data_IF_070608378852
#
_entry.id   IF_070608378852
#
_cell.length_a   1.000
_cell.length_b   1.000
_cell.length_c   1.000
_cell.angle_alpha   90.00
_cell.angle_beta   90.00
_cell.angle_gamma   90.00
#
_symmetry.space_group_name_H-M   'P 1'
#
loop_
_entity.id
_entity.type
_entity.pdbx_description
1 polymer ?
#
# COMPACT_ATOMS: atom_id res chain seq x y z
N UNK A 1 9.65 28.51 -4.16
CA UNK A 1 10.56 27.11 -4.56
C UNK A 1 9.73 26.24 -5.01
N UNK A 2 10.06 26.10 -6.15
CA UNK A 2 9.55 24.54 -7.15
C UNK A 2 9.99 23.00 -6.50
N UNK A 3 9.56 22.87 -5.64
CA UNK A 3 10.54 21.76 -4.90
C UNK A 3 10.07 20.39 -5.55
N UNK A 4 11.20 19.72 -5.84
CA UNK A 4 11.17 18.33 -6.74
C UNK A 4 9.91 17.25 -6.07
N UNK A 5 8.77 16.91 -7.06
CA UNK A 5 7.69 15.85 -6.78
C UNK A 5 8.55 14.44 -5.82
N UNK A 6 7.82 13.77 -4.95
CA UNK A 6 7.57 13.09 -4.44
C UNK A 6 8.19 11.59 -5.27
N UNK A 7 6.83 11.21 -6.04
CA UNK A 7 6.62 10.78 -7.06
C UNK A 7 6.33 11.57 -8.68
N UNK A 8 6.68 11.03 -9.58
CA UNK A 8 6.54 11.76 -11.08
C UNK A 8 6.68 10.20 -11.96
N UNK A 9 5.32 10.23 -12.21
CA UNK A 9 5.09 9.39 -13.70
C UNK A 9 5.45 9.98 -14.85
N UNK A 10 6.06 9.73 -15.82
CA UNK A 10 5.91 10.50 -16.98
C UNK A 10 6.00 9.90 -18.35
N UNK A 11 4.53 10.00 -18.92
CA UNK A 11 4.40 9.40 -20.31
C UNK A 11 4.18 7.92 -19.80
N UNK A 12 3.96 7.29 -18.65
CA UNK A 12 3.96 5.57 -18.54
C UNK A 12 2.70 4.60 -19.40
N UNK A 13 3.51 3.97 -19.80
CA UNK A 13 2.62 2.77 -20.53
C UNK A 13 2.55 1.30 -19.95
N UNK A 14 1.99 0.26 -20.08
CA UNK A 14 2.05 -0.37 -19.48
C UNK A 14 0.99 -1.69 -20.49
N UNK A 15 1.03 -2.80 -20.69
CA UNK A 15 0.72 -3.69 -21.61
C UNK A 15 0.74 -5.19 -20.96
N UNK A 16 -0.48 -5.84 -20.91
CA UNK A 16 -0.61 -7.39 -20.95
C UNK A 16 -1.02 -8.10 -22.40
N UNK A 17 0.28 -8.61 -22.94
CA UNK A 17 -0.07 -9.76 -23.65
C UNK A 17 -0.55 -8.22 -25.03
N UNK A 18 -1.81 -8.44 -25.63
CA UNK A 18 -2.31 -7.50 -26.67
C UNK A 18 -2.66 -6.43 -25.72
N UNK A 19 -3.08 -6.40 -25.13
CA UNK A 19 -3.87 -5.43 -23.98
C UNK A 19 -3.19 -4.26 -23.48
N UNK A 20 -3.31 -2.93 -23.82
CA UNK A 20 -2.88 -1.98 -23.63
C UNK A 20 -3.80 -1.74 -22.10
N UNK A 21 -3.07 -1.78 -20.78
CA UNK A 21 -3.78 -1.11 -19.94
C UNK A 21 -3.74 0.07 -19.23
N UNK A 22 -2.31 0.45 -19.72
CA UNK A 22 -2.19 2.44 -19.49
C UNK A 22 -1.36 2.59 -20.85
N UNK A 23 -1.96 3.51 -21.10
CA UNK A 23 -1.35 4.52 -22.25
C UNK A 23 -1.13 5.60 -21.79
N UNK A 24 0.47 5.91 -22.12
CA UNK A 24 0.42 7.45 -21.87
C UNK A 24 0.15 8.07 -20.30
N UNK A 25 0.17 7.53 -19.02
CA UNK A 25 -0.39 8.26 -18.23
C UNK A 25 1.03 9.23 -17.52
N UNK A 26 0.81 10.31 -17.06
CA UNK A 26 1.33 11.24 -16.17
C UNK A 26 0.83 11.39 -14.94
N UNK A 27 1.66 11.39 -14.01
CA UNK A 27 1.28 11.54 -12.48
C UNK A 27 2.42 12.47 -11.87
N UNK A 28 2.05 13.36 -11.10
CA UNK A 28 2.70 14.01 -9.99
C UNK A 28 2.61 14.19 -8.94
N UNK A 29 3.28 13.91 -7.81
CA UNK A 29 2.77 13.94 -6.42
C UNK A 29 3.60 14.26 -5.63
N UNK A 30 3.07 15.64 -4.72
CA UNK A 30 3.74 16.12 -3.59
C UNK A 30 4.22 15.73 -2.45
N UNK A 31 4.44 16.02 -1.37
CA UNK A 31 4.64 15.74 -0.32
C UNK A 31 3.24 16.35 0.44
N UNK A 32 2.73 15.56 1.32
CA UNK A 32 1.40 15.72 1.95
C UNK A 32 0.62 15.79 0.87
N UNK A 33 0.50 15.70 -0.49
CA UNK A 33 -0.85 15.43 -1.05
C UNK A 33 -1.90 14.18 -0.86
N UNK A 34 -2.93 14.15 -1.28
CA UNK A 34 -3.65 13.25 -0.91
C UNK A 34 -4.66 12.74 -2.50
N UNK A 35 -4.02 12.10 -3.18
CA UNK A 35 -4.72 11.99 -4.53
C UNK A 35 -5.32 10.62 -4.45
N UNK A 36 -6.86 11.04 -5.33
CA UNK A 36 -7.97 9.59 -5.02
C UNK A 36 -7.94 9.50 -7.02
N UNK A 37 -7.46 8.23 -6.99
CA UNK A 37 -7.70 8.03 -8.78
C UNK A 37 -9.23 7.25 -9.14
N UNK A 38 -9.58 8.16 -9.61
CA UNK A 38 -11.12 7.07 -9.80
C UNK A 38 -11.38 7.13 -11.38
N UNK A 39 -11.79 5.93 -11.18
CA UNK A 39 -12.16 5.10 -13.02
C UNK A 39 -13.04 4.08 -12.55
N UNK A 40 -13.32 3.18 -13.78
CA UNK A 40 -14.14 2.02 -13.76
C UNK A 40 -13.50 0.66 -13.39
N UNK A 41 -14.29 -0.56 -13.49
CA UNK A 41 -13.69 -1.47 -13.15
C UNK A 41 -12.58 -2.03 -14.37
N UNK A 42 -11.41 -2.68 -14.18
CA UNK A 42 -10.57 -2.58 -15.40
C UNK A 42 -9.93 -1.52 -16.22
N UNK A 43 -10.11 -0.36 -15.54
CA UNK A 43 -9.16 0.93 -15.77
C UNK A 43 -8.06 0.85 -15.62
N UNK A 44 -7.11 -0.07 -14.97
CA UNK A 44 -5.94 0.07 -15.08
C UNK A 44 -5.51 0.57 -13.60
N UNK A 45 -6.09 1.60 -12.72
CA UNK A 45 -6.02 1.99 -11.72
C UNK A 45 -4.86 0.91 -10.60
N UNK A 46 -5.02 -0.02 -10.42
CA UNK A 46 -4.08 -1.11 -9.61
C UNK A 46 -2.68 -1.15 -10.50
N UNK A 47 -3.38 -1.60 -11.63
CA UNK A 47 -2.12 -1.08 -12.44
C UNK A 47 -0.91 -0.25 -12.33
N UNK A 48 -1.73 0.95 -12.55
CA UNK A 48 -0.76 1.99 -12.01
C UNK A 48 -0.45 2.64 -10.45
N UNK A 49 -0.93 2.02 -9.68
CA UNK A 49 -0.50 2.00 -8.37
C UNK A 49 0.54 1.07 -7.95
N UNK A 50 0.43 0.07 -8.71
CA UNK A 50 1.39 -1.62 -8.50
C UNK A 50 2.89 -0.42 -9.49
N UNK A 51 2.65 0.46 -10.49
CA UNK A 51 3.58 0.88 -11.33
C UNK A 51 4.60 1.98 -10.44
N UNK A 52 3.39 2.86 -10.08
CA UNK A 52 3.81 3.70 -8.64
C UNK A 52 4.38 3.42 -7.54
N UNK A 53 4.27 2.10 -7.17
CA UNK A 53 4.87 1.29 -5.94
C UNK A 53 6.06 0.86 -6.62
N UNK A 54 6.94 0.53 -8.16
CA UNK A 54 7.62 -0.41 -8.37
C UNK A 54 7.38 -1.64 -8.61
N UNK A 55 6.33 -2.14 -8.11
CA UNK A 55 6.17 -3.64 -7.84
C UNK A 55 5.98 -4.31 -9.51
N UNK A 56 5.43 -3.66 -10.82
CA UNK A 56 5.81 -4.30 -12.12
C UNK A 56 6.46 -3.07 -12.77
N UNK A 57 7.07 -3.61 -13.49
CA UNK A 57 8.08 -2.69 -14.38
C UNK A 57 6.95 -2.28 -15.82
N UNK A 58 7.29 -1.20 -16.07
CA UNK A 58 6.82 -0.40 -17.53
C UNK A 58 7.13 -0.83 -18.70
N UNK A 59 6.45 -0.40 -19.46
CA UNK A 59 6.84 -0.80 -20.76
C UNK A 59 7.03 0.25 -21.56
N UNK A 60 6.70 1.36 -21.33
CA UNK A 60 7.00 2.87 -21.84
C UNK A 60 6.90 4.24 -20.85
N UNK A 61 7.61 4.78 -21.55
CA UNK A 61 7.62 6.11 -20.21
C UNK A 61 8.70 6.27 -19.02
N UNK A 62 8.54 6.75 -18.01
CA UNK A 62 9.51 6.87 -16.94
C UNK A 62 8.86 7.33 -15.69
N UNK A 63 9.11 6.49 -14.69
CA UNK A 63 9.20 6.60 -13.33
C UNK A 63 9.93 7.19 -12.32
N UNK A 64 10.51 7.97 -11.57
CA UNK A 64 11.08 8.84 -10.77
C UNK A 64 10.42 8.91 -9.17
N UNK A 65 11.41 8.53 -8.32
CA UNK A 65 10.91 8.78 -7.09
C UNK A 65 11.54 9.24 -6.33
N UNK A 66 12.01 10.85 -5.01
CA UNK A 66 13.22 11.18 -4.85
C UNK A 66 14.16 10.07 -3.93
N UNK A 67 15.04 10.33 -3.98
CA UNK A 67 16.33 9.56 -3.57
C UNK A 67 15.86 9.44 -1.75
N UNK A 68 16.27 7.75 -1.44
CA UNK A 68 16.10 7.45 0.05
C UNK A 68 14.32 7.43 0.10
N UNK A 69 13.61 7.88 -0.27
CA UNK A 69 12.18 8.10 -0.14
C UNK A 69 11.66 6.62 0.06
N UNK A 70 10.93 6.13 0.99
CA UNK A 70 10.16 4.54 1.30
C UNK A 70 8.73 4.80 1.13
N UNK A 71 8.50 3.95 -0.36
CA UNK A 71 7.18 3.76 -0.61
C UNK A 71 6.53 2.26 0.18
N UNK A 72 5.60 2.48 0.45
CA UNK A 72 4.29 1.20 0.81
C UNK A 72 2.98 1.32 0.26
N UNK A 73 2.76 -0.06 -0.45
CA UNK A 73 1.54 -0.30 -1.11
C UNK A 73 0.99 -1.41 -0.51
N UNK A 74 -0.40 -0.82 -0.27
CA UNK A 74 -1.16 -2.45 0.03
C UNK A 74 -2.41 -2.91 -0.89
N UNK A 75 -2.67 -4.07 -0.96
CA UNK A 75 -3.08 -4.45 -2.00
C UNK A 75 -5.00 -4.87 -1.91
N UNK A 76 -5.82 -4.58 -2.70
CA UNK A 76 -7.21 -5.07 -2.49
C UNK A 76 -7.33 -5.78 -0.83
N UNK A 77 -7.06 -7.07 -1.12
CA UNK A 77 -7.22 -7.96 0.28
C UNK A 77 -5.98 -8.58 1.14
N UNK A 78 -5.99 -8.43 1.98
CA UNK A 78 -5.42 -9.24 2.78
C UNK A 78 -5.34 -10.91 2.82
N UNK A 79 -5.04 -11.77 2.38
CA UNK A 79 -5.36 -13.11 2.57
C UNK A 79 -6.34 -13.43 3.75
N UNK A 80 -6.85 -14.54 3.62
CA UNK A 80 -7.55 -14.87 5.28
C UNK A 80 -6.46 -15.95 5.70
N UNK A 81 -5.51 -16.02 6.70
CA UNK A 81 -4.53 -16.80 6.89
C UNK A 81 -4.31 -17.49 8.31
N UNK A 82 -3.82 -18.78 8.60
CA UNK A 82 -3.98 -19.37 10.03
C UNK A 82 -2.79 -18.57 11.13
N UNK A 83 -2.92 -17.69 10.67
CA UNK A 83 -1.52 -17.15 12.03
C UNK A 83 -2.22 -15.67 12.60
N UNK A 84 -2.37 -15.02 13.51
CA UNK A 84 -2.63 -13.98 14.23
C UNK A 84 -2.57 -12.69 13.43
N UNK A 85 -3.19 -11.09 13.97
CA UNK A 85 -2.23 -10.29 13.19
C UNK A 85 -1.03 -9.56 13.69
N UNK A 86 -0.74 -10.16 15.42
CA UNK A 86 0.60 -9.84 15.66
C UNK A 86 1.78 -10.69 15.15
N UNK A 87 1.08 -11.86 15.11
CA UNK A 87 1.95 -12.73 14.02
C UNK A 87 2.66 -12.49 12.81
N UNK A 88 1.74 -12.09 12.13
CA UNK A 88 1.53 -11.09 10.25
C UNK A 88 2.56 -10.00 10.56
N UNK A 89 1.75 -9.26 11.55
CA UNK A 89 3.07 -7.85 11.52
C UNK A 89 4.42 -7.76 12.01
N UNK A 90 4.54 -8.79 12.88
CA UNK A 90 5.83 -9.55 13.11
C UNK A 90 6.77 -9.74 11.97
N UNK A 91 6.26 -10.44 11.28
CA UNK A 91 7.43 -11.41 9.89
C UNK A 91 7.11 -9.99 9.16
N UNK A 92 6.29 -9.20 8.80
CA UNK A 92 6.15 -8.34 7.71
C UNK A 92 7.14 -7.69 8.13
N UNK A 93 6.98 -7.00 9.55
CA UNK A 93 8.17 -6.25 10.02
C UNK A 93 9.98 -6.67 9.97
N UNK A 94 10.41 -8.03 10.39
CA UNK A 94 11.45 -8.36 10.51
C UNK A 94 12.04 -8.78 8.56
N UNK A 95 11.15 -9.15 7.68
CA UNK A 95 11.24 -9.29 6.81
C UNK A 95 11.24 -8.25 5.70
N UNK A 96 11.19 -7.23 6.30
CA UNK A 96 11.91 -5.07 6.17
C UNK A 96 12.73 -5.22 7.05
N UNK A 97 13.68 -5.88 7.92
CA UNK A 97 15.09 -5.09 8.55
C UNK A 97 14.90 -4.77 9.74
N UNK A 98 13.61 -4.86 10.49
CA UNK A 98 12.89 -4.51 11.86
C UNK A 98 13.52 -4.68 12.66
N UNK A 99 14.29 -3.81 13.76
CA UNK A 99 14.61 -4.88 15.02
C UNK A 99 13.69 -4.98 16.22
N UNK A 100 13.78 -6.55 16.80
CA UNK A 100 12.66 -6.77 17.65
C UNK A 100 12.04 -6.03 18.39
N UNK A 101 12.74 -5.07 19.01
CA UNK A 101 12.27 -4.48 20.43
C UNK A 101 11.27 -3.41 19.74
N UNK A 102 11.72 -2.16 19.44
CA UNK A 102 11.28 -1.17 18.02
C UNK A 102 9.58 -1.58 17.57
N UNK A 103 10.14 -2.88 16.61
CA UNK A 103 8.87 -3.78 16.07
C UNK A 103 7.84 -3.98 17.33
N UNK A 104 7.91 -4.79 17.90
CA UNK A 104 6.89 -5.11 18.96
C UNK A 104 5.95 -3.49 19.63
N UNK A 105 6.43 -3.09 20.12
CA UNK A 105 6.26 -1.59 20.33
C UNK A 105 5.79 -0.84 19.57
N UNK A 106 5.90 -0.90 18.21
CA UNK A 106 4.93 -0.30 16.62
C UNK A 106 4.04 -1.26 17.03
N UNK A 107 3.72 -2.18 16.45
CA UNK A 107 2.89 -3.31 16.65
C UNK A 107 1.86 -3.21 17.69
N UNK A 108 2.11 -2.64 19.15
CA UNK A 108 1.18 -2.35 19.86
C UNK A 108 0.59 -0.55 19.73
N UNK A 109 1.56 0.06 19.41
CA UNK A 109 0.90 1.35 19.36
C UNK A 109 -0.27 1.10 18.30
N UNK A 110 -0.04 0.50 16.73
CA UNK A 110 -0.89 0.35 15.50
C UNK A 110 -1.89 -0.73 16.10
N UNK A 111 -1.62 -1.66 17.03
CA UNK A 111 -3.16 -2.14 17.05
C UNK A 111 -4.17 -0.97 18.03
N UNK A 112 -3.33 -0.38 19.50
CA UNK A 112 -4.36 0.14 19.45
C UNK A 112 -4.92 1.89 19.11
N UNK A 113 -4.23 1.84 17.93
CA UNK A 113 -4.48 3.34 16.73
C UNK A 113 -5.16 2.80 16.28
N UNK A 114 -5.49 1.54 15.33
CA UNK A 114 -6.53 0.75 14.61
C UNK A 114 -8.00 0.30 15.80
N UNK A 115 -7.58 0.20 16.91
CA UNK A 115 -9.23 -0.31 17.53
C UNK A 115 -9.09 -1.85 17.47
N UNK A 116 -7.74 -2.82 17.57
CA UNK A 116 -7.78 -3.86 17.88
C UNK A 116 -6.88 -4.36 18.67
N UNK A 117 -7.04 -5.73 19.13
CA UNK A 117 -6.90 -6.03 20.54
C UNK A 117 -5.59 -6.72 20.03
N UNK A 118 -4.53 -5.88 20.93
CA UNK A 118 -3.18 -6.58 20.53
C UNK A 118 -2.89 -8.40 21.61
N UNK A 119 -2.30 -8.69 21.42
CA UNK A 119 -2.36 -10.40 21.62
C UNK A 119 -3.42 -11.30 21.83
N UNK A 120 -4.30 -10.93 20.29
CA UNK A 120 -5.50 -11.92 20.13
C UNK A 120 -5.03 -13.08 19.95
N UNK A 121 -5.40 -14.32 20.36
CA UNK A 121 -5.20 -15.77 19.35
C UNK A 121 -6.39 -15.68 18.57
N UNK A 122 -6.90 -14.74 17.79
CA UNK A 122 -7.69 -15.14 16.97
C UNK A 122 -6.89 -15.28 15.84
N UNK A 123 -6.72 -16.05 14.93
CA UNK A 123 -6.37 -16.07 13.47
C UNK A 123 -7.00 -15.14 11.97
N UNK A 124 -6.22 -14.61 11.60
CA UNK A 124 -6.83 -13.78 10.02
C UNK A 124 -7.98 -14.36 9.62
N UNK A 125 -7.94 -15.87 9.64
CA UNK A 125 -8.88 -16.52 8.74
C UNK A 125 -10.56 -16.40 9.56
N UNK A 126 -10.32 -15.45 10.95
CA UNK A 126 -11.86 -15.38 11.67
C UNK A 126 -12.06 -14.14 12.02
N UNK A 127 -10.81 -12.80 10.86
CA UNK A 127 -11.34 -11.80 11.37
C UNK A 127 -12.37 -11.48 9.91
N UNK A 128 -13.25 -10.58 10.52
CA UNK A 128 -13.81 -9.71 9.45
C UNK A 128 -13.59 -9.12 8.51
N UNK A 129 -13.53 -8.64 6.95
CA UNK A 129 -13.29 -7.50 6.41
C UNK A 129 -12.98 -6.49 6.58
N UNK A 130 -13.32 -6.03 7.77
CA UNK A 130 -12.81 -4.47 8.23
C UNK A 130 -11.89 -4.76 9.23
N UNK A 131 -11.81 -5.91 9.87
CA UNK A 131 -10.38 -6.43 10.59
C UNK A 131 -9.51 -6.26 9.96
N UNK A 132 -9.44 -6.81 8.91
CA UNK A 132 -8.34 -7.45 7.42
C UNK A 132 -8.23 -6.32 6.86
N UNK A 133 -8.81 -5.49 6.76
CA UNK A 133 -8.12 -4.43 6.19
C UNK A 133 -7.91 -3.32 7.08
N UNK A 134 -8.01 -3.09 8.37
CA UNK A 134 -6.91 -2.57 9.22
C UNK A 134 -5.92 -3.23 9.47
N UNK A 135 -5.67 -4.60 9.19
CA UNK A 135 -4.28 -5.13 9.46
C UNK A 135 -3.64 -4.65 8.68
N UNK A 136 -4.18 -4.69 7.30
CA UNK A 136 -3.56 -4.41 6.34
C UNK A 136 -3.07 -3.09 5.96
N UNK A 137 -3.88 -1.74 6.37
CA UNK A 137 -2.87 -0.64 6.83
C UNK A 137 -2.04 -0.45 7.53
N UNK A 138 -2.13 -1.65 9.03
CA UNK A 138 -1.15 -1.65 10.17
C UNK A 138 0.21 -2.05 9.46
N UNK A 139 0.23 -3.12 8.46
CA UNK A 139 1.23 -3.62 7.71
C UNK A 139 2.35 -2.18 6.96
N UNK A 140 1.01 -1.69 6.05
CA UNK A 140 1.71 -0.72 5.43
C UNK A 140 2.26 0.38 6.15
N UNK A 141 1.89 1.07 7.20
CA UNK A 141 2.10 1.99 7.97
C UNK A 141 3.30 1.36 8.86
N UNK A 142 3.81 0.08 8.93
CA UNK A 142 4.29 -0.08 10.03
C UNK A 142 5.97 0.23 9.93
N UNK A 143 6.37 0.91 9.03
CA UNK A 143 7.71 1.25 8.62
C UNK A 143 7.73 3.07 8.66
N UNK A 144 6.71 3.73 8.60
CA UNK A 144 6.23 5.29 8.74
C UNK A 144 6.59 5.20 6.96
N UNK A 145 5.73 5.11 6.07
CA UNK A 145 6.49 4.93 4.66
C UNK A 145 6.51 6.59 4.54
N UNK A 146 7.31 7.50 3.49
CA UNK A 146 6.82 8.81 2.68
C UNK A 146 5.86 8.95 2.04
N UNK A 147 5.36 7.48 1.30
CA UNK A 147 4.33 7.34 0.32
C UNK A 147 3.22 6.38 0.50
N UNK A 148 1.92 6.26 0.45
CA UNK A 148 1.24 5.34 1.27
C UNK A 148 0.21 5.00 -0.59
N UNK A 149 0.54 4.22 -1.06
CA UNK A 149 -0.16 3.52 -2.07
C UNK A 149 -1.47 2.73 -1.72
N UNK A 150 -2.54 2.80 -1.79
CA UNK A 150 -4.32 2.01 -1.53
C UNK A 150 -4.78 1.59 -2.48
N UNK A 151 -4.66 0.52 -2.91
CA UNK A 151 -5.61 -0.30 -4.06
C UNK A 151 -6.75 -0.44 -3.08
N UNK A 152 -8.09 -0.07 -3.91
CA UNK A 152 -9.24 -0.33 -3.73
C UNK A 152 -9.84 -0.65 -1.78
N UNK A 153 -9.32 0.57 -1.02
CA UNK A 153 -9.46 0.69 0.76
C UNK A 153 -10.32 2.10 0.16
N UNK A 154 -11.88 1.54 0.65
CA UNK A 154 -12.75 3.33 1.54
C UNK A 154 -14.07 3.30 0.57
N UNK A 155 -14.35 2.89 -0.94
CA UNK A 155 -15.28 3.15 -1.38
C UNK A 155 -16.64 2.08 -1.08
N UNK A 156 -16.96 1.58 0.16
CA UNK A 156 -18.37 1.30 0.15
C UNK A 156 -18.75 2.05 1.41
N UNK A 157 -19.29 3.64 1.28
CA UNK A 157 -19.98 4.27 1.92
C UNK A 157 -21.31 3.30 1.63
N UNK A 158 -21.83 2.82 2.15
CA UNK A 158 -23.44 2.32 2.25
C UNK A 158 -23.93 4.03 2.04
N UNK A 159 -24.51 3.76 1.65
CA UNK A 159 -26.28 5.00 1.65
C UNK A 159 -27.09 4.21 2.34
#
# INVERSE_FOLDING_TARGET
MNQSPLLLLRDVGKRYGDRDILSSVSLRLQEGEIVFIRGGNGSGKSTLLKLAAGLVPLDSGTRSIQPSKMISYTPDRLPKLKMTSDEYLTHMGRISGMNKQPLQDRIKELHEWFDLPYRSKTHLSHYSKGMLQKTNLMQAILRQPDLLLLDEHFLRTRR
#
